data_IF_658277033249
#
_entry.id   IF_658277033249
#
_cell.length_a   1.000
_cell.length_b   1.000
_cell.length_c   1.000
_cell.angle_alpha   90.00
_cell.angle_beta   90.00
_cell.angle_gamma   90.00
#
_symmetry.space_group_name_H-M   'P 1'
#
loop_
_entity.id
_entity.type
_entity.pdbx_description
1 polymer ?
#
# COMPACT_ATOMS: atom_id res chain seq x y z
N UNK A 1 12.69 -12.06 3.57
CA UNK A 1 13.01 -13.07 2.52
C UNK A 1 14.30 -12.99 1.58
N UNK A 2 14.62 -12.23 1.63
CA UNK A 2 15.84 -11.63 0.45
C UNK A 2 15.52 -11.91 -1.10
N UNK A 3 14.35 -11.17 -1.17
CA UNK A 3 14.06 -11.54 -3.05
C UNK A 3 13.16 -10.31 -2.81
N UNK A 4 13.36 -9.93 -4.47
CA UNK A 4 12.61 -8.99 -5.49
C UNK A 4 12.06 -9.64 -6.31
N UNK A 5 11.18 -9.21 -6.73
CA UNK A 5 10.11 -9.52 -8.13
C UNK A 5 9.87 -8.93 -8.40
N UNK A 6 10.70 -8.67 -10.10
CA UNK A 6 10.59 -7.49 -11.21
C UNK A 6 9.22 -8.09 -11.59
N UNK A 7 8.72 -7.23 -12.58
CA UNK A 7 7.93 -7.48 -13.28
C UNK A 7 7.76 -6.39 -14.18
N UNK A 8 8.21 -7.03 -16.19
CA UNK A 8 7.79 -6.31 -17.22
C UNK A 8 6.77 -6.54 -17.59
N UNK A 9 5.87 -5.52 -17.31
CA UNK A 9 4.23 -5.68 -18.39
C UNK A 9 4.32 -5.53 -19.97
N UNK A 10 5.25 -5.10 -20.65
CA UNK A 10 5.66 -4.33 -21.84
C UNK A 10 5.86 -5.86 -22.52
N UNK A 11 7.22 -6.47 -21.84
CA UNK A 11 7.48 -8.19 -22.46
C UNK A 11 6.40 -9.03 -21.42
N UNK A 12 5.64 -8.73 -20.65
CA UNK A 12 5.12 -10.31 -20.10
C UNK A 12 6.12 -10.81 -19.91
N UNK A 13 7.39 -10.60 -18.77
CA UNK A 13 8.25 -11.13 -17.95
C UNK A 13 8.20 -11.00 -16.65
N UNK A 14 8.48 -11.93 -15.76
CA UNK A 14 9.22 -11.99 -14.88
C UNK A 14 10.71 -12.35 -14.43
N UNK A 15 11.27 -11.78 -13.04
CA UNK A 15 12.64 -12.23 -12.33
C UNK A 15 12.59 -12.11 -11.37
N UNK A 16 12.83 -12.84 -10.61
CA UNK A 16 13.52 -13.06 -8.99
C UNK A 16 14.63 -12.68 -8.83
N UNK A 17 15.17 -11.51 -8.31
CA UNK A 17 16.28 -11.39 -7.68
C UNK A 17 16.90 -11.53 -6.29
N UNK A 18 17.72 -11.71 -6.18
CA UNK A 18 18.23 -12.02 -4.78
C UNK A 18 18.23 -10.52 -3.92
N UNK A 19 18.08 -10.28 -3.14
CA UNK A 19 18.21 -8.88 -1.98
C UNK A 19 19.81 -9.08 -1.23
N UNK A 20 20.69 -8.35 -1.70
CA UNK A 20 21.78 -8.40 -1.01
C UNK A 20 21.59 -7.81 0.69
N UNK A 21 22.24 -8.81 1.61
CA UNK A 21 21.88 -8.52 2.92
C UNK A 21 22.78 -7.20 3.29
N UNK A 22 24.03 -6.93 2.73
CA UNK A 22 23.85 -5.50 2.81
C UNK A 22 23.41 -3.99 2.76
N UNK A 23 22.61 -4.42 1.11
CA UNK A 23 21.33 -3.23 1.24
C UNK A 23 20.62 -3.82 2.67
N UNK A 24 19.66 -4.62 2.92
CA UNK A 24 19.05 -4.95 3.84
C UNK A 24 19.14 -4.37 4.85
N UNK A 25 20.73 -4.59 5.68
CA UNK A 25 20.77 -3.75 6.55
C UNK A 25 20.46 -2.53 6.90
N UNK A 26 21.43 -2.14 5.28
CA UNK A 26 21.29 -0.73 5.04
C UNK A 26 20.11 0.37 5.32
N UNK A 27 19.29 -0.55 4.65
CA UNK A 27 18.13 0.18 4.13
C UNK A 27 16.55 -0.68 5.23
N UNK A 28 17.05 -1.28 5.71
CA UNK A 28 16.29 -2.11 6.60
C UNK A 28 14.61 -2.49 5.88
N UNK A 29 14.30 -2.26 5.06
CA UNK A 29 12.75 -2.67 4.35
C UNK A 29 12.02 -0.85 3.68
N UNK A 30 10.89 -1.74 3.07
CA UNK A 30 9.33 -0.51 3.18
C UNK A 30 10.20 1.02 1.98
N UNK A 31 9.68 2.09 2.81
CA UNK A 31 10.50 3.16 2.43
C UNK A 31 12.15 3.41 1.94
N UNK A 32 12.75 2.80 2.73
CA UNK A 32 13.89 2.44 2.40
C UNK A 32 14.64 1.98 1.59
N UNK A 33 14.28 1.02 1.01
CA UNK A 33 14.33 0.18 -0.13
C UNK A 33 14.12 0.73 -1.02
N UNK A 34 12.50 1.37 -1.21
CA UNK A 34 11.87 1.53 -2.20
C UNK A 34 12.95 3.06 -2.55
N UNK A 35 13.80 3.71 -1.74
CA UNK A 35 14.76 4.69 -2.06
C UNK A 35 15.93 4.39 -2.71
N UNK A 36 16.65 3.60 -2.18
CA UNK A 36 17.63 2.72 -2.83
C UNK A 36 17.40 2.28 -4.11
N UNK A 37 16.07 1.45 -4.16
CA UNK A 37 15.51 1.29 -5.67
C UNK A 37 15.26 2.19 -6.88
N UNK A 38 14.79 3.34 -6.51
CA UNK A 38 14.42 4.62 -7.15
C UNK A 38 15.57 5.23 -7.67
N UNK A 39 16.78 5.14 -6.57
CA UNK A 39 18.22 5.68 -7.18
C UNK A 39 18.77 4.85 -7.70
N UNK A 40 18.76 3.50 -8.25
CA UNK A 40 19.16 3.41 -9.32
C UNK A 40 18.60 3.40 -10.61
N UNK A 41 17.62 4.12 -10.91
CA UNK A 41 17.11 4.85 -11.98
C UNK A 41 17.42 6.15 -12.40
N UNK A 42 18.39 5.77 -13.43
CA UNK A 42 19.60 6.61 -13.56
C UNK A 42 18.84 7.65 -14.95
N UNK A 43 17.51 7.81 -14.80
CA UNK A 43 16.82 9.18 -15.66
C UNK A 43 16.19 10.35 -14.23
N UNK A 44 16.49 11.19 -14.31
CA UNK A 44 16.11 12.22 -13.18
C UNK A 44 15.40 13.08 -14.31
N UNK A 45 15.44 12.94 -14.94
CA UNK A 45 14.28 13.90 -16.27
C UNK A 45 13.09 12.87 -16.71
N UNK A 46 13.18 11.68 -16.75
CA UNK A 46 11.64 11.25 -16.54
C UNK A 46 10.81 11.21 -16.62
N UNK A 47 9.21 11.38 -17.54
CA UNK A 47 7.92 11.73 -17.37
C UNK A 47 7.62 10.39 -16.34
N UNK A 48 7.20 11.09 -15.55
CA UNK A 48 6.29 10.15 -14.46
C UNK A 48 5.26 9.27 -14.63
N UNK A 49 4.63 9.48 -15.91
CA UNK A 49 3.90 8.26 -16.43
C UNK A 49 4.02 7.25 -17.52
N UNK A 50 5.30 7.56 -17.81
CA UNK A 50 6.36 7.16 -18.39
C UNK A 50 6.22 5.52 -18.70
N UNK A 51 6.35 4.40 -19.32
CA UNK A 51 6.37 2.52 -19.17
C UNK A 51 7.84 2.78 -18.07
N UNK A 52 8.74 3.29 -18.02
CA UNK A 52 10.08 3.26 -18.08
C UNK A 52 9.89 3.49 -16.56
N UNK A 53 8.70 4.11 -15.78
CA UNK A 53 9.45 4.63 -14.37
C UNK A 53 8.67 3.87 -13.79
N UNK A 54 9.22 3.56 -12.59
CA UNK A 54 8.86 2.05 -11.70
C UNK A 54 7.93 2.36 -10.50
N UNK A 55 7.03 1.30 -10.37
CA UNK A 55 6.16 1.46 -9.33
C UNK A 55 6.48 0.29 -8.21
N UNK A 56 6.56 0.50 -7.21
CA UNK A 56 7.26 -0.85 -6.19
C UNK A 56 6.60 -0.96 -5.42
N UNK A 57 6.03 -1.97 -4.90
CA UNK A 57 5.13 -2.43 -3.22
C UNK A 57 6.32 -3.09 -2.62
N UNK A 58 6.37 -2.47 -1.39
CA UNK A 58 7.93 -2.95 -0.70
C UNK A 58 6.87 -3.49 0.88
N UNK A 59 7.63 -4.25 1.30
CA UNK A 59 7.77 -4.52 2.58
C UNK A 59 8.57 -4.40 3.76
N UNK A 60 8.34 -4.19 5.07
CA UNK A 60 8.91 -4.07 6.30
C UNK A 60 9.37 -5.43 6.31
N UNK A 61 10.81 -5.30 7.45
CA UNK A 61 10.84 -6.93 7.96
C UNK A 61 9.85 -7.23 8.58
N UNK A 62 9.10 -6.75 9.37
CA UNK A 62 8.09 -7.00 10.47
C UNK A 62 6.68 -7.49 9.66
N UNK A 63 6.30 -7.09 8.63
CA UNK A 63 5.36 -7.37 7.72
C UNK A 63 4.99 -8.88 7.76
N UNK A 64 3.63 -9.64 8.12
CA UNK A 64 3.38 -10.85 8.17
C UNK A 64 3.73 -11.12 9.61
N UNK A 65 4.51 -10.88 10.58
CA UNK A 65 4.87 -11.22 11.90
C UNK A 65 3.65 -11.13 12.44
N UNK A 66 3.56 -11.45 14.19
CA UNK A 66 3.17 -11.24 15.39
C UNK A 66 3.09 -10.08 15.78
N UNK A 67 3.86 -8.91 15.35
CA UNK A 67 3.62 -7.73 16.10
C UNK A 67 3.08 -7.09 15.60
N UNK A 68 2.00 -6.31 16.53
CA UNK A 68 0.66 -5.34 15.90
C UNK A 68 1.22 -4.46 15.21
N UNK A 69 0.13 -4.39 13.67
CA UNK A 69 0.35 -3.36 12.98
C UNK A 69 1.03 -3.84 12.13
N UNK A 70 1.62 -4.88 11.98
CA UNK A 70 2.50 -5.19 11.15
C UNK A 70 2.44 -6.07 9.57
N UNK A 71 1.28 -5.19 9.21
CA UNK A 71 0.71 -5.60 8.01
C UNK A 71 0.86 -4.95 6.88
N UNK A 72 1.46 -3.65 7.07
CA UNK A 72 1.33 -2.57 6.03
C UNK A 72 2.60 -2.52 4.92
N UNK A 73 2.46 -2.19 3.92
CA UNK A 73 3.17 -2.06 2.77
C UNK A 73 3.12 -0.87 2.21
N UNK A 74 4.33 -0.29 1.90
CA UNK A 74 4.99 0.78 0.87
C UNK A 74 4.66 0.80 -0.64
N UNK A 75 4.40 2.00 -1.15
CA UNK A 75 4.29 2.52 -2.40
C UNK A 75 5.11 3.28 -2.68
N UNK A 76 6.15 3.27 -3.95
CA UNK A 76 6.79 4.24 -4.69
C UNK A 76 7.20 4.14 -5.74
N UNK A 77 7.28 5.22 -6.33
CA UNK A 77 7.33 5.84 -7.38
C UNK A 77 8.27 6.88 -8.01
N UNK A 78 8.41 7.64 -9.07
CA UNK A 78 8.10 9.31 -9.22
C UNK A 78 7.00 9.33 -9.22
N UNK A 79 6.44 10.85 -8.64
CA UNK A 79 5.73 10.99 -8.27
C UNK A 79 4.91 12.23 -10.07
N UNK A 80 3.52 11.67 -10.49
CA UNK A 80 3.18 12.51 -11.67
C UNK A 80 2.36 13.71 -10.70
N UNK A 81 2.13 14.03 -9.37
CA UNK A 81 1.81 15.13 -9.16
C UNK A 81 2.82 16.49 -9.02
N UNK A 82 3.74 15.99 -8.55
CA UNK A 82 5.08 17.08 -7.82
C UNK A 82 6.29 15.99 -8.63
N UNK A 83 6.51 15.37 -9.90
CA UNK A 83 7.39 15.11 -10.33
C UNK A 83 9.06 14.79 -9.83
N UNK A 84 8.56 14.22 -8.09
CA UNK A 84 10.21 13.75 -7.51
C UNK A 84 9.85 12.65 -6.82
N UNK A 85 10.62 12.32 -5.57
CA UNK A 85 9.48 11.15 -4.64
C UNK A 85 8.24 11.16 -4.24
N UNK A 86 7.63 10.11 -4.87
CA UNK A 86 6.60 9.82 -4.42
C UNK A 86 6.40 8.14 -3.31
N UNK A 87 5.65 8.44 -2.22
CA UNK A 87 5.73 7.47 -1.22
C UNK A 87 4.09 7.55 -0.75
N UNK A 88 3.48 6.23 -0.42
CA UNK A 88 2.33 6.14 0.25
C UNK A 88 2.12 4.93 1.16
N UNK A 89 1.36 4.81 1.79
CA UNK A 89 1.19 3.45 2.73
C UNK A 89 0.15 3.25 3.08
N UNK A 90 -0.08 1.68 3.07
CA UNK A 90 -1.58 1.17 3.65
C UNK A 90 -1.29 -0.31 4.28
N UNK A 91 -2.23 -1.07 4.27
CA UNK A 91 -2.51 -2.15 4.84
C UNK A 91 -2.96 -3.54 4.13
N UNK A 92 -2.82 -4.48 4.72
CA UNK A 92 -3.01 -6.00 4.45
C UNK A 92 -2.26 -6.58 4.03
N UNK A 93 -2.32 -6.40 2.50
CA UNK A 93 -1.45 -6.43 1.27
C UNK A 93 -0.23 -6.72 1.16
N UNK A 94 1.21 -6.29 1.93
CA UNK A 94 2.08 -6.44 2.05
C UNK A 94 2.62 -7.92 3.23
N UNK A 95 1.44 -7.67 4.23
CA UNK A 95 1.73 -9.76 4.67
C UNK A 95 1.77 -10.57 3.83
N UNK A 96 0.81 -10.48 2.93
CA UNK A 96 0.38 -11.37 1.70
C UNK A 96 1.49 -11.64 1.12
N UNK A 97 2.05 -10.41 0.54
CA UNK A 97 2.99 -9.99 -0.70
C UNK A 97 4.84 -11.11 -0.13
N UNK A 98 4.91 -10.66 1.48
CA UNK A 98 5.72 -10.92 1.94
C UNK A 98 5.91 -12.71 2.47
N UNK A 99 4.63 -13.40 2.33
CA UNK A 99 4.21 -14.80 2.40
C UNK A 99 4.16 -15.10 1.39
N UNK A 100 4.35 -14.40 0.03
CA UNK A 100 4.39 -15.09 -1.37
C UNK A 100 5.75 -15.09 -1.39
N UNK A 101 6.92 -14.56 -0.50
CA UNK A 101 8.17 -14.41 -0.72
C UNK A 101 8.93 -13.52 -1.09
N UNK A 102 8.44 -12.23 -1.17
CA UNK A 102 8.92 -11.06 -1.86
C UNK A 102 8.91 -10.07 -1.00
N UNK A 103 10.04 -9.41 -1.12
CA UNK A 103 10.44 -8.39 0.36
C UNK A 103 9.71 -6.87 -0.80
N UNK A 104 9.99 -7.02 -1.87
CA UNK A 104 9.54 -6.25 -2.95
C UNK A 104 8.86 -6.72 -4.02
N UNK A 105 7.93 -5.96 -4.80
CA UNK A 105 7.44 -6.33 -6.07
C UNK A 105 7.26 -4.77 -6.84
N UNK A 106 8.77 -5.03 -7.76
CA UNK A 106 8.84 -4.17 -8.48
C UNK A 106 8.20 -4.01 -10.00
N UNK A 107 7.55 -2.94 -10.32
CA UNK A 107 6.64 -3.16 -12.14
C UNK A 107 7.26 -1.93 -13.00
N UNK A 108 7.39 -2.18 -14.04
CA UNK A 108 7.74 -1.69 -15.11
C UNK A 108 7.00 -2.07 -16.63
N UNK A 109 7.22 -1.22 -17.57
CA UNK A 109 6.97 -1.00 -18.65
C UNK A 109 5.39 -0.48 -18.33
N UNK A 110 4.17 -1.27 -19.89
CA UNK A 110 3.09 -1.03 -19.99
C UNK A 110 2.32 -1.96 -20.24
N UNK A 111 1.29 -2.60 -20.47
CA UNK A 111 0.54 -3.92 -20.67
C UNK A 111 -0.44 -2.73 -22.04
N UNK A 112 -0.36 -3.73 -23.32
CA UNK A 112 -1.02 -3.66 -24.24
C UNK A 112 -2.78 -3.30 -24.24
N UNK A 113 -3.48 -4.31 -22.69
CA UNK A 113 -4.16 -4.73 -22.50
C UNK A 113 -4.76 -4.52 -20.85
N UNK A 114 -5.74 -3.99 -20.41
CA UNK A 114 -6.24 -3.98 -19.05
C UNK A 114 -5.61 -5.24 -18.79
N UNK A 115 -4.45 -5.03 -17.59
CA UNK A 115 -4.28 -6.38 -17.15
C UNK A 115 -3.94 -6.59 -15.09
N UNK A 116 -4.50 -7.82 -14.81
CA UNK A 116 -4.12 -7.35 -13.03
C UNK A 116 -2.87 -8.79 -13.23
N UNK A 117 -2.64 -8.19 -12.50
CA UNK A 117 -1.25 -9.31 -11.69
C UNK A 117 -1.76 -10.55 -10.34
N UNK A 118 -1.60 -11.90 -10.60
CA UNK A 118 -2.02 -12.51 -9.75
C UNK A 118 -1.03 -13.42 -9.25
N UNK A 119 -0.41 -13.48 -7.65
CA UNK A 119 0.89 -13.70 -7.29
C UNK A 119 0.40 -14.42 -6.21
N UNK A 120 1.00 -15.92 -6.49
CA UNK A 120 1.45 -17.02 -5.12
C UNK A 120 2.51 -17.32 -4.88
N UNK A 121 2.92 -18.41 -4.18
CA UNK A 121 3.84 -18.58 -3.39
C UNK A 121 4.60 -19.34 -4.63
N UNK A 122 3.77 -19.78 -5.71
CA UNK A 122 4.26 -20.73 -6.73
C UNK A 122 4.22 -20.12 -8.03
N UNK A 123 3.60 -19.18 -8.31
CA UNK A 123 3.47 -18.93 -9.86
C UNK A 123 3.00 -17.06 -9.71
N UNK A 124 3.38 -16.51 -10.75
CA UNK A 124 3.23 -15.20 -11.08
C UNK A 124 2.16 -14.64 -12.18
N UNK A 125 1.03 -14.56 -12.85
CA UNK A 125 -0.21 -14.77 -13.63
C UNK A 125 -0.43 -13.59 -14.20
N UNK A 126 0.14 -13.02 -15.87
CA UNK A 126 -0.74 -11.63 -16.16
C UNK A 126 -1.84 -11.75 -16.52
N UNK A 127 -3.24 -11.47 -15.81
CA UNK A 127 -4.33 -11.69 -16.51
C UNK A 127 -5.51 -10.55 -16.89
N UNK A 128 -6.37 -11.26 -18.07
CA UNK A 128 -6.74 -9.90 -18.16
C UNK A 128 -7.66 -9.33 -17.34
N UNK A 129 -7.96 -7.49 -17.50
CA UNK A 129 -8.97 -6.99 -16.85
C UNK A 129 -9.77 -5.78 -17.14
N UNK A 130 -9.78 -6.40 -18.61
CA UNK A 130 -10.72 -5.35 -19.13
C UNK A 130 -12.16 -5.50 -18.94
N UNK A 131 -12.88 -6.83 -18.29
CA UNK A 131 -14.05 -6.86 -17.37
C UNK A 131 -13.83 -5.77 -15.94
N UNK A 132 -12.75 -5.76 -15.42
CA UNK A 132 -12.83 -4.90 -14.14
C UNK A 132 -12.26 -3.44 -14.56
N UNK A 133 -12.10 -2.70 -15.79
CA UNK A 133 -11.56 -1.57 -16.50
C UNK A 133 -12.97 -0.76 -16.53
N UNK A 134 -13.09 0.22 -15.47
CA UNK A 134 -13.81 1.44 -15.50
C UNK A 134 -14.91 0.73 -14.60
N UNK A 135 -14.34 -0.04 -13.37
CA UNK A 135 -15.17 -0.29 -11.95
C UNK A 135 -14.77 0.02 -10.98
N UNK A 136 -15.46 0.91 -10.11
CA UNK A 136 -15.10 1.25 -8.96
C UNK A 136 -14.49 0.06 -8.11
N UNK A 137 -13.43 0.39 -7.29
CA UNK A 137 -12.60 -0.64 -6.27
C UNK A 137 -13.67 -0.98 -5.15
N UNK A 138 -14.39 -0.99 -4.76
CA UNK A 138 -15.63 -1.72 -4.00
C UNK A 138 -16.26 -2.97 -5.10
N UNK A 139 -16.41 -2.80 -6.21
CA UNK A 139 -17.24 -3.72 -7.26
C UNK A 139 -15.94 -5.00 -7.25
N UNK A 140 -14.44 -4.40 -7.41
CA UNK A 140 -13.82 -5.29 -8.25
C UNK A 140 -13.21 -6.26 -7.08
N UNK A 141 -13.56 -6.35 -5.88
CA UNK A 141 -13.59 -7.17 -4.77
C UNK A 141 -14.23 -8.56 -4.86
N UNK A 142 -15.09 -8.83 -5.19
CA UNK A 142 -15.89 -10.15 -5.40
C UNK A 142 -15.41 -10.83 -6.78
N UNK A 143 -15.38 -9.92 -7.65
CA UNK A 143 -14.85 -11.03 -9.04
C UNK A 143 -12.92 -11.16 -8.78
N UNK A 144 -12.15 -10.64 -8.39
CA UNK A 144 -10.89 -10.63 -8.07
C UNK A 144 -10.49 -12.07 -7.08
N UNK A 145 -11.55 -11.70 -6.20
CA UNK A 145 -11.54 -13.08 -5.24
C UNK A 145 -12.02 -14.54 -6.04
N UNK A 146 -13.02 -14.41 -6.35
CA UNK A 146 -13.96 -15.39 -7.23
C UNK A 146 -13.13 -15.87 -8.54
N UNK A 147 -12.02 -15.17 -9.38
CA UNK A 147 -11.05 -15.77 -9.88
C UNK A 147 -9.70 -16.27 -9.64
N UNK A 148 -9.53 -16.09 -8.18
CA UNK A 148 -7.77 -16.18 -7.61
C UNK A 148 -8.02 -17.02 -6.29
N UNK A 149 -7.89 -16.07 -5.19
CA UNK A 149 -8.78 -17.51 -4.26
C UNK A 149 -9.66 -16.46 -2.50
N UNK A 150 -10.43 -17.04 -2.20
CA UNK A 150 -11.17 -16.24 -1.91
C UNK A 150 -10.33 -15.44 -0.30
N UNK A 151 -9.08 -15.82 0.14
CA UNK A 151 -8.23 -15.24 1.33
C UNK A 151 -7.09 -14.60 0.57
N UNK A 152 -7.39 -14.15 -1.06
CA UNK A 152 -6.25 -13.18 -1.53
C UNK A 152 -6.53 -11.88 -1.16
N UNK A 153 -5.35 -11.29 -0.60
CA UNK A 153 -5.19 -9.70 -0.47
C UNK A 153 -4.90 -9.19 -1.74
N UNK A 154 -5.38 -7.84 -2.05
CA UNK A 154 -5.39 -6.91 -3.25
C UNK A 154 -5.60 -6.01 -3.16
N UNK A 155 -4.31 -4.91 -4.30
CA UNK A 155 -4.57 -3.24 -4.87
C UNK A 155 -4.85 -3.40 -5.75
N UNK A 156 -5.50 -2.36 -5.92
CA UNK A 156 -6.40 -1.76 -7.09
C UNK A 156 -6.71 -0.19 -7.51
N UNK A 157 -7.08 0.19 -8.56
CA UNK A 157 -6.66 1.22 -9.05
C UNK A 157 -8.70 1.48 -9.39
N UNK A 158 -9.26 2.69 -9.22
CA UNK A 158 -10.54 2.89 -9.53
C UNK A 158 -10.47 3.63 -10.95
N UNK A 159 -11.35 4.46 -11.45
CA UNK A 159 -11.88 5.60 -12.61
C UNK A 159 -10.30 6.30 -12.68
N UNK A 160 -10.17 7.12 -11.56
CA UNK A 160 -9.21 7.97 -11.37
C UNK A 160 -7.87 7.70 -11.56
N UNK A 161 -7.55 6.46 -11.18
CA UNK A 161 -6.02 6.26 -11.68
C UNK A 161 -6.05 5.55 -13.27
N UNK A 162 -7.52 4.93 -13.68
CA UNK A 162 -7.21 4.56 -15.07
C UNK A 162 -7.43 5.81 -15.96
N UNK A 163 -7.86 6.98 -15.52
CA UNK A 163 -7.92 8.68 -16.04
C UNK A 163 -6.83 9.41 -15.82
N UNK A 164 -5.44 8.57 -15.32
CA UNK A 164 -4.28 9.26 -14.79
C UNK A 164 -4.16 10.63 -13.59
N UNK A 165 -5.70 10.77 -13.59
CA UNK A 165 -5.67 11.82 -11.97
C UNK A 165 -4.61 12.27 -11.11
N UNK A 166 -3.60 12.94 -11.21
CA UNK A 166 -2.57 13.08 -10.12
C UNK A 166 -2.50 12.99 -8.98
N UNK A 167 -4.26 13.04 -8.18
CA UNK A 167 -4.09 12.16 -6.90
C UNK A 167 -4.97 11.31 -6.83
N UNK A 168 -4.81 10.38 -7.88
CA UNK A 168 -5.54 8.99 -7.30
C UNK A 168 -4.71 8.09 -6.52
N UNK A 169 -5.56 7.37 -6.06
CA UNK A 169 -5.17 6.61 -4.82
C UNK A 169 -5.27 5.00 -5.54
N UNK A 170 -4.05 4.52 -4.70
CA UNK A 170 -3.79 2.97 -4.66
C UNK A 170 -5.36 1.99 -3.58
N UNK A 171 -5.88 1.45 -3.68
CA UNK A 171 -6.66 1.15 -2.81
C UNK A 171 -6.58 -0.51 -2.39
N UNK A 172 -7.07 -0.82 -1.06
CA UNK A 172 -7.00 -1.86 -0.57
C UNK A 172 -8.11 -2.21 0.12
N UNK A 173 -8.53 -3.75 -0.15
CA UNK A 173 -9.38 -4.22 1.10
C UNK A 173 -10.92 -4.03 0.61
N UNK A 174 -11.08 -3.50 -0.76
CA UNK A 174 -12.81 -3.15 -1.07
C UNK A 174 -13.08 -2.48 -0.33
N UNK A 175 -14.15 -2.40 0.16
CA UNK A 175 -15.27 -1.82 1.07
C UNK A 175 -14.70 -1.00 2.29
N UNK A 176 -13.63 -2.02 2.87
CA UNK A 176 -12.70 -1.58 4.47
C UNK A 176 -12.32 -0.18 3.98
N UNK A 177 -11.96 0.18 2.46
CA UNK A 177 -11.22 0.95 2.10
C UNK A 177 -9.93 1.77 2.81
N UNK A 178 -8.86 1.08 2.56
CA UNK A 178 -7.49 1.34 2.90
C UNK A 178 -7.18 1.83 1.59
N UNK A 179 -5.75 2.72 2.02
CA UNK A 179 -5.52 3.60 0.74
C UNK A 179 -4.39 3.89 0.80
N UNK A 180 -3.14 3.47 0.02
CA UNK A 180 -2.20 4.57 -0.62
C UNK A 180 -2.72 5.51 -1.53
N UNK A 181 -3.01 6.57 -0.95
CA UNK A 181 -3.78 7.61 -1.28
C UNK A 181 -3.43 8.99 -1.61
N UNK A 182 -1.62 9.43 -1.55
CA UNK A 182 -0.82 9.86 -2.16
C UNK A 182 -0.10 10.13 -3.17
N UNK A 183 0.21 11.31 -3.41
CA UNK A 183 1.58 11.52 -4.45
C UNK A 183 1.26 10.67 -5.97
N UNK A 184 -0.02 10.55 -6.48
CA UNK A 184 -0.74 10.11 -7.47
C UNK A 184 -0.58 8.57 -7.93
N UNK A 185 0.39 7.88 -7.05
CA UNK A 185 0.69 6.48 -7.43
C UNK A 185 -0.39 5.96 -7.99
N UNK A 186 -2.31 6.12 -8.25
CA UNK A 186 -2.92 5.57 -8.46
C UNK A 186 -2.85 5.49 -10.61
N UNK A 187 -2.27 6.94 -10.36
CA UNK A 187 -2.15 7.42 -11.89
C UNK A 187 -0.81 6.49 -12.58
N UNK A 188 0.05 6.62 -11.66
CA UNK A 188 1.32 5.29 -12.41
C UNK A 188 1.21 4.03 -12.38
N UNK A 189 0.04 3.78 -11.59
CA UNK A 189 -0.44 2.28 -11.91
C UNK A 189 -1.28 2.30 -12.80
N UNK A 190 -2.10 3.04 -13.09
CA UNK A 190 -3.47 3.26 -14.40
C UNK A 190 -2.18 3.20 -15.36
N UNK A 191 -1.51 4.47 -15.72
CA UNK A 191 -0.41 4.59 -17.12
C UNK A 191 0.12 3.18 -17.38
N UNK A 192 0.53 2.19 -16.56
CA UNK A 192 0.65 0.70 -16.90
C UNK A 192 -0.09 0.30 -17.56
N UNK A 193 -1.95 0.71 -17.51
CA UNK A 193 -2.65 -0.42 -17.53
C UNK A 193 -2.81 -1.64 -16.65
N UNK A 194 -2.55 -1.06 -15.54
CA UNK A 194 -2.62 -2.27 -14.50
C UNK A 194 -3.70 -1.89 -13.76
N UNK A 195 -4.57 -3.09 -13.58
CA UNK A 195 -5.91 -2.65 -12.70
C UNK A 195 -5.49 -3.03 -11.47
N UNK A 196 -4.76 -4.05 -11.01
CA UNK A 196 -5.23 -4.83 -9.52
C UNK A 196 -3.88 -5.88 -9.60
N UNK A 197 -3.46 -5.69 -8.09
CA UNK A 197 -2.33 -6.76 -8.21
C UNK A 197 -2.71 -7.61 -6.80
N UNK A 198 -2.97 -9.43 -6.97
CA UNK A 198 -4.14 -9.80 -6.17
C UNK A 198 -2.78 -10.96 -5.97
N UNK A 199 -2.50 -11.07 -4.46
CA UNK A 199 -1.73 -11.84 -4.02
C UNK A 199 -2.04 -13.05 -2.78
N UNK A 200 -2.00 -14.04 -3.03
CA UNK A 200 -2.34 -15.13 -1.64
C UNK A 200 -0.88 -16.01 -1.62
N UNK A 201 0.17 -15.57 -0.91
CA UNK A 201 1.46 -15.88 0.00
C UNK A 201 0.92 -16.85 0.99
N UNK A 202 1.70 -18.12 1.31
CA UNK A 202 1.03 -19.36 2.43
C UNK A 202 2.62 -19.49 3.25
N UNK A 203 3.89 -18.93 2.57
CA UNK A 203 4.66 -19.11 3.39
C UNK A 203 5.29 -18.60 4.71
N UNK A 204 5.76 -19.56 5.90
CA UNK A 204 5.94 -19.17 6.83
C UNK A 204 7.30 -18.30 6.78
N UNK A 205 7.42 -17.09 7.86
CA UNK A 205 7.85 -16.07 8.29
C UNK A 205 8.91 -16.34 9.31
N UNK A 206 10.74 -16.51 8.65
CA UNK A 206 11.55 -17.03 9.69
C UNK A 206 12.12 -15.81 10.68
N UNK A 207 11.68 -16.09 11.88
CA UNK A 207 12.00 -15.35 13.05
C UNK A 207 13.33 -15.76 13.75
N UNK A 208 14.05 -14.48 13.87
CA UNK A 208 15.32 -15.85 14.34
C UNK A 208 15.69 -15.57 15.64
N UNK A 209 14.44 -14.87 16.89
CA UNK A 209 14.63 -15.25 18.10
C UNK A 209 13.21 -15.49 18.16
N UNK A 210 12.40 -16.31 18.55
CA UNK A 210 10.64 -16.21 18.76
C UNK A 210 10.62 -15.86 19.91
N UNK A 211 11.41 -16.78 20.41
CA UNK A 211 11.34 -16.29 22.23
C UNK A 211 11.25 -15.08 22.82
N UNK A 212 12.55 -14.35 21.86
CA UNK A 212 12.55 -13.00 22.25
C UNK A 212 11.19 -12.16 21.68
N UNK A 213 10.90 -12.62 20.72
CA UNK A 213 9.64 -11.96 20.35
C UNK A 213 8.69 -11.84 21.21
N UNK A 214 8.11 -13.34 21.42
CA UNK A 214 7.41 -13.61 22.14
C UNK A 214 7.15 -12.58 24.23
N UNK A 215 8.08 -12.69 24.25
CA UNK A 215 8.60 -11.92 25.38
C UNK A 215 8.72 -10.28 25.42
N UNK A 216 8.70 -10.20 24.53
CA UNK A 216 8.44 -8.26 24.34
C UNK A 216 7.19 -7.90 23.79
N UNK A 217 6.22 -9.19 23.13
CA UNK A 217 5.05 -9.02 22.93
C UNK A 217 3.80 -9.08 24.33
N UNK A 218 4.49 -9.81 25.32
CA UNK A 218 4.00 -9.95 26.75
C UNK A 218 4.39 -8.45 27.35
N UNK A 219 5.47 -7.83 27.06
CA UNK A 219 5.08 -6.68 27.95
C UNK A 219 4.74 -5.30 27.01
N UNK A 220 4.80 -5.29 25.58
CA UNK A 220 4.67 -4.15 24.59
C UNK A 220 3.04 -4.50 24.27
N UNK A 221 2.52 -5.57 24.41
CA UNK A 221 1.03 -5.27 24.09
C UNK A 221 0.19 -5.03 24.99
N UNK A 222 0.25 -4.92 26.77
CA UNK A 222 -0.93 -4.16 27.53
C UNK A 222 -0.37 -2.99 27.43
N UNK A 223 0.40 -2.35 27.16
CA UNK A 223 0.85 -0.86 27.13
C UNK A 223 0.28 -0.18 26.16
N UNK A 224 0.42 -0.81 24.89
CA UNK A 224 -0.25 -0.57 23.34
C UNK A 224 -1.64 -0.36 23.64
N UNK A 225 -2.42 -1.66 24.19
CA UNK A 225 -3.76 -1.40 24.38
C UNK A 225 -4.12 -0.47 25.06
N UNK A 226 -3.48 -0.18 26.43
CA UNK A 226 -4.01 1.23 27.55
C UNK A 226 -3.56 2.37 26.58
N UNK A 227 -2.55 2.31 25.91
CA UNK A 227 -2.31 3.86 25.22
C UNK A 227 -3.44 4.36 23.87
N UNK A 228 -4.13 3.24 23.25
CA UNK A 228 -4.52 3.44 22.26
C UNK A 228 -6.09 3.27 22.21
N UNK A 229 -6.65 3.21 23.80
CA UNK A 229 -8.29 3.07 23.73
C UNK A 229 -9.05 4.23 23.59
N UNK A 230 -8.41 5.54 22.99
CA UNK A 230 -9.69 6.21 23.13
C UNK A 230 -9.54 5.75 21.21
N UNK A 231 -8.36 5.70 20.23
CA UNK A 231 -8.03 4.91 18.78
C UNK A 231 -9.08 3.61 18.72
N UNK A 232 -9.27 3.01 19.60
CA UNK A 232 -10.01 1.73 19.54
C UNK A 232 -11.55 2.26 19.87
N UNK A 233 -11.63 2.72 20.71
CA UNK A 233 -13.45 3.45 20.64
C UNK A 233 -13.63 4.64 19.56
N UNK A 234 -13.04 5.08 19.24
CA UNK A 234 -13.56 6.51 18.20
C UNK A 234 -12.67 6.41 17.06
N UNK A 235 -11.98 5.60 16.94
CA UNK A 235 -10.88 5.63 15.51
C UNK A 235 -10.19 6.87 15.27
N UNK A 236 -9.42 7.58 13.95
CA UNK A 236 -8.84 8.30 14.08
C UNK A 236 -9.52 9.60 14.15
N UNK A 237 -10.77 9.41 14.09
CA UNK A 237 -11.50 10.65 13.89
C UNK A 237 -11.80 10.96 15.53
N UNK A 238 -11.71 10.27 16.34
CA UNK A 238 -11.80 10.42 17.53
C UNK A 238 -10.57 11.66 18.15
N UNK A 239 -9.89 12.42 17.35
CA UNK A 239 -8.86 13.38 17.45
C UNK A 239 -9.36 14.84 17.56
N UNK A 240 -10.62 14.66 16.16
CA UNK A 240 -11.17 16.12 15.58
C UNK A 240 -11.51 17.16 16.63
N UNK A 241 -12.00 16.56 17.47
CA UNK A 241 -12.47 17.83 18.57
C UNK A 241 -10.90 18.50 19.23
N UNK A 242 -9.89 17.64 19.72
CA UNK A 242 -8.84 18.12 20.53
C UNK A 242 -7.86 18.99 19.03
N UNK A 243 -8.19 18.66 17.97
CA UNK A 243 -7.70 19.39 16.92
C UNK A 243 -8.03 20.63 16.44
N UNK A 244 -9.22 21.11 16.82
CA UNK A 244 -10.07 22.29 16.64
C UNK A 244 -9.39 23.03 17.99
N UNK A 245 -9.75 22.50 19.16
CA UNK A 245 -9.08 22.76 20.16
C UNK A 245 -8.19 23.79 19.95
N UNK A 246 -6.91 23.00 19.39
CA UNK A 246 -5.16 23.67 19.23
C UNK A 246 -5.20 24.46 17.91
N UNK A 247 -6.10 24.49 17.25
CA UNK A 247 -6.29 25.44 15.97
C UNK A 247 -5.79 24.56 14.95
N UNK A 248 -5.87 23.46 14.75
CA UNK A 248 -4.76 22.74 13.43
C UNK A 248 -6.12 21.88 12.59
N UNK A 249 -7.56 22.11 12.73
CA UNK A 249 -8.41 22.02 12.10
C UNK A 249 -8.79 23.00 10.94
N UNK A 250 -8.53 21.98 9.40
CA UNK A 250 -9.02 23.10 8.46
C UNK A 250 -10.31 23.27 8.16
N UNK A 251 -10.52 24.28 8.66
CA UNK A 251 -11.70 25.14 7.81
C UNK A 251 -11.64 26.07 7.14
N UNK A 252 -12.69 25.88 5.93
CA UNK A 252 -12.86 27.01 4.72
C UNK A 252 -10.87 27.32 4.01
N UNK A 253 -10.37 25.81 3.55
CA UNK A 253 -8.74 26.12 2.99
C UNK A 253 -8.17 26.83 4.43
N UNK A 254 -7.78 26.52 5.36
CA UNK A 254 -7.69 27.43 6.40
C UNK A 254 -7.67 29.04 6.96
N UNK A 255 -8.92 29.55 6.38
CA UNK A 255 -9.40 30.80 6.69
C UNK A 255 -10.11 30.95 7.81
N UNK A 256 -10.56 29.96 8.77
CA UNK A 256 -11.30 29.69 9.47
C UNK A 256 -10.62 29.87 10.90
N UNK A 257 -10.86 29.86 12.05
CA UNK A 257 -10.39 30.12 13.40
C UNK A 257 -10.88 29.15 14.17
N UNK A 258 -12.63 29.15 14.60
CA UNK A 258 -13.22 28.10 15.76
C UNK A 258 -14.55 27.87 14.92
N UNK A 259 -14.49 26.76 14.90
CA UNK A 259 -15.62 25.80 14.23
C UNK A 259 -15.97 24.60 15.53
N UNK A 260 -15.89 24.68 17.02
CA UNK A 260 -16.67 23.86 17.67
C UNK A 260 -17.58 22.88 17.47
N UNK A 261 -18.81 23.43 16.97
CA UNK A 261 -20.10 22.36 16.80
C UNK A 261 -19.88 21.42 16.11
N UNK A 262 -19.11 22.35 14.95
CA UNK A 262 -18.98 21.54 13.51
C UNK A 262 -17.63 20.26 13.66
N UNK A 263 -17.26 20.59 14.25
CA UNK A 263 -16.10 19.79 14.56
C UNK A 263 -16.60 18.27 15.33
N UNK A 264 -17.64 18.78 17.10
CA UNK A 264 -18.06 17.91 17.34
C UNK A 264 -19.27 17.21 16.50
N UNK A 265 -20.28 17.64 15.56
CA UNK A 265 -20.75 17.12 14.99
C UNK A 265 -20.35 16.39 13.71
N UNK A 266 -19.02 16.17 13.47
CA UNK A 266 -18.07 15.15 12.63
C UNK A 266 -17.10 14.27 13.47
N UNK A 267 -17.33 14.75 14.43
CA UNK A 267 -16.62 13.91 15.57
C UNK A 267 -16.37 12.09 15.41
N UNK A 268 -15.47 11.26 15.55
CA UNK A 268 -15.50 9.98 16.14
C UNK A 268 -16.54 9.70 16.96
N UNK A 269 -16.58 10.72 18.15
CA UNK A 269 -17.50 10.22 19.67
C UNK A 269 -18.80 9.97 18.69
N UNK A 270 -18.70 11.02 18.27
CA UNK A 270 -20.73 11.30 17.34
C UNK A 270 -21.73 10.21 17.02
N UNK A 271 -19.79 9.90 16.00
CA UNK A 271 -19.87 8.82 14.79
C UNK A 271 -20.21 7.49 15.63
N UNK A 272 -20.02 7.00 16.69
CA UNK A 272 -20.03 6.29 17.43
C UNK A 272 -21.50 5.86 18.62
N UNK A 273 -22.02 7.14 18.81
CA UNK A 273 -22.84 7.52 19.44
C UNK A 273 -24.24 7.43 18.75
N UNK A 274 -24.43 7.55 17.60
CA UNK A 274 -25.23 7.56 16.34
C UNK A 274 -25.57 6.00 16.41
#
# INVERSE_FOLDING_TARGET
>A
MGRILRVDLSARRTAVESLDPSISAKFIGGAGLGAWLLSQQQHTELDPLAPENMIAFLTGPLAGTRIPGSDRYTVVARSPLTGIWGESDSGTFGARLKRAGYDALVITGQADIPTYLWITDETIEFRDAAHLWGKDTYEIESPIRAETHPQAEFVAIGPAGERLARIAAIMTNGRDGRAAARCGLGAVMGSKKLKAIAVHGRLELQIAYPDGLISALKTQVPRIRELRTSFTRYGSAGGIVAMEEIGDLPVKNWLGGNWADGANAISGITMVEK
#
